data_IF_917106796183
#
_entry.id   IF_917106796183
#
_cell.length_a   1.000
_cell.length_b   1.000
_cell.length_c   1.000
_cell.angle_alpha   90.00
_cell.angle_beta   90.00
_cell.angle_gamma   90.00
#
_symmetry.space_group_name_H-M   'P 1'
#
loop_
_entity.id
_entity.type
_entity.pdbx_description
1 polymer ?
#
# COMPACT_ATOMS: atom_id res chain seq x y z
N UNK A 1 -13.86 -1.78 13.93
CA UNK A 1 -13.48 -1.21 12.19
C UNK A 1 -12.71 -1.88 11.76
N UNK A 2 -13.11 -2.51 10.75
CA UNK A 2 -11.89 -3.43 9.93
C UNK A 2 -10.76 -1.78 8.99
N UNK A 3 -9.41 -1.85 9.42
CA UNK A 3 -8.69 -0.94 9.38
C UNK A 3 -8.46 -1.18 7.60
N UNK A 4 -8.67 -2.04 6.72
CA UNK A 4 -8.14 -2.51 5.66
C UNK A 4 -9.64 -2.25 4.54
N UNK A 5 -10.71 -1.81 5.45
CA UNK A 5 -12.21 -1.21 4.72
C UNK A 5 -11.80 -0.17 4.14
N UNK A 6 -12.70 -0.10 2.76
CA UNK A 6 -12.09 1.29 1.81
C UNK A 6 -13.07 2.36 2.34
N UNK A 7 -14.08 1.63 2.68
CA UNK A 7 -15.52 2.99 3.35
C UNK A 7 -15.10 3.54 4.49
N UNK A 8 -14.32 2.63 5.51
CA UNK A 8 -14.01 3.13 6.70
C UNK A 8 -12.48 4.11 6.68
N UNK A 9 -12.08 3.70 5.96
CA UNK A 9 -10.54 4.39 5.59
C UNK A 9 -11.34 5.88 4.73
N UNK A 10 -11.92 6.09 3.25
CA UNK A 10 -12.58 7.17 2.94
C UNK A 10 -12.77 8.14 4.07
N UNK A 11 -13.59 7.59 5.07
CA UNK A 11 -14.63 8.22 6.23
C UNK A 11 -13.17 8.79 7.10
N UNK A 12 -12.56 7.93 7.46
CA UNK A 12 -11.34 8.76 8.19
C UNK A 12 -10.73 9.78 7.50
N UNK A 13 -10.09 9.23 5.88
CA UNK A 13 -9.95 10.50 5.57
C UNK A 13 -10.51 11.84 5.09
N UNK A 14 -11.97 11.95 5.03
CA UNK A 14 -12.68 12.63 4.96
C UNK A 14 -12.89 13.84 6.06
N UNK A 15 -12.88 12.93 6.94
CA UNK A 15 -12.71 13.31 8.22
C UNK A 15 -11.71 14.53 8.78
N UNK A 16 -10.24 13.76 8.66
CA UNK A 16 -9.17 14.09 8.88
C UNK A 16 -8.80 15.57 7.76
N UNK A 17 -9.37 15.38 6.55
CA UNK A 17 -9.28 16.45 5.76
C UNK A 17 -9.87 17.62 6.05
N UNK A 18 -11.40 17.09 6.62
CA UNK A 18 -12.32 18.62 6.81
C UNK A 18 -11.94 19.19 7.82
N UNK A 19 -11.12 18.59 9.24
CA UNK A 19 -10.25 19.51 10.07
C UNK A 19 -9.01 20.23 9.63
N UNK A 20 -8.32 19.57 8.88
CA UNK A 20 -7.20 20.18 8.43
C UNK A 20 -7.06 21.52 7.28
N UNK A 21 -8.63 21.43 6.51
CA UNK A 21 -9.28 22.64 5.34
C UNK A 21 -9.59 24.03 6.71
N UNK A 22 -9.71 23.57 8.37
CA UNK A 22 -10.46 24.69 8.20
C UNK A 22 -9.70 25.87 8.95
N UNK A 23 -10.48 26.88 8.25
CA UNK A 23 -9.49 28.33 8.86
C UNK A 23 -8.51 28.40 9.89
N UNK A 24 -9.07 27.83 11.27
CA UNK A 24 -8.13 27.62 12.38
C UNK A 24 -8.28 25.99 12.73
N UNK A 25 -7.50 25.53 12.51
CA UNK A 25 -7.09 23.77 12.67
C UNK A 25 -7.03 23.38 14.33
N UNK A 26 -7.79 22.72 14.60
CA UNK A 26 -7.36 22.47 16.03
C UNK A 26 -6.68 20.72 15.74
N UNK A 27 -5.81 20.76 16.40
CA UNK A 27 -4.47 19.58 16.46
C UNK A 27 -5.38 18.89 17.08
N UNK A 28 -5.54 19.00 18.29
CA UNK A 28 -6.30 18.14 19.42
C UNK A 28 -7.25 16.74 19.53
N UNK A 29 -8.14 18.31 18.33
CA UNK A 29 -9.26 16.77 17.59
C UNK A 29 -8.96 16.19 16.97
N UNK A 30 -7.31 16.59 15.76
CA UNK A 30 -7.25 15.49 14.72
C UNK A 30 -6.70 14.45 15.59
N UNK A 31 -5.96 14.89 16.67
CA UNK A 31 -4.99 13.61 17.41
C UNK A 31 -6.05 12.65 18.21
N UNK A 32 -7.15 13.28 18.26
CA UNK A 32 -8.51 12.46 18.96
C UNK A 32 -8.66 11.59 17.71
N UNK A 33 -8.90 12.00 16.85
CA UNK A 33 -9.11 11.47 15.16
C UNK A 33 -8.41 10.14 15.10
N UNK A 34 -7.32 10.42 15.03
CA UNK A 34 -6.37 9.82 14.35
C UNK A 34 -6.37 8.47 16.22
N UNK A 35 -5.77 8.74 17.31
CA UNK A 35 -5.94 7.72 17.81
C UNK A 35 -7.18 7.08 18.31
N UNK A 36 -8.42 7.81 17.94
CA UNK A 36 -9.77 7.03 18.29
C UNK A 36 -9.95 7.16 19.79
N UNK A 37 -10.12 5.93 20.47
CA UNK A 37 -10.30 5.57 21.36
C UNK A 37 -8.86 5.25 22.17
N UNK A 38 -7.84 4.91 21.42
CA UNK A 38 -6.54 4.85 22.32
C UNK A 38 -6.19 6.03 23.23
N UNK A 39 -5.24 6.14 23.63
CA UNK A 39 -4.97 7.17 24.93
C UNK A 39 -3.56 7.16 25.17
N UNK A 40 -2.52 8.19 24.97
CA UNK A 40 -1.30 8.08 25.31
C UNK A 40 -1.09 9.56 26.47
N UNK A 41 -0.09 9.87 26.91
CA UNK A 41 0.68 10.72 27.93
C UNK A 41 0.08 12.41 27.77
N UNK A 42 -0.26 13.19 28.50
CA UNK A 42 -0.56 14.94 27.82
C UNK A 42 0.60 14.84 27.58
N UNK A 43 1.27 14.56 28.02
CA UNK A 43 3.16 14.95 27.83
C UNK A 43 3.58 14.58 26.01
N UNK A 44 2.92 13.39 26.07
CA UNK A 44 2.91 12.90 24.84
C UNK A 44 2.11 13.37 23.26
N UNK A 45 0.87 13.89 24.05
CA UNK A 45 0.28 14.76 23.20
C UNK A 45 0.74 16.34 22.43
N UNK A 46 1.26 16.63 23.82
CA UNK A 46 1.73 18.09 23.50
C UNK A 46 2.65 17.80 22.58
N UNK A 47 3.72 16.85 22.46
CA UNK A 47 4.84 16.93 21.41
C UNK A 47 4.26 16.67 20.31
N UNK A 48 2.99 15.68 20.14
CA UNK A 48 2.23 15.24 18.59
C UNK A 48 1.95 16.63 18.27
N UNK A 49 1.41 17.01 19.15
CA UNK A 49 0.46 18.74 18.66
C UNK A 49 1.29 19.33 17.78
N UNK A 50 2.34 20.00 18.55
CA UNK A 50 3.85 20.62 17.89
C UNK A 50 3.82 20.04 16.90
N UNK A 51 4.27 18.86 16.50
CA UNK A 51 4.50 17.79 15.57
C UNK A 51 3.33 17.78 14.53
N UNK A 52 2.31 18.16 14.47
CA UNK A 52 1.26 18.36 13.88
C UNK A 52 1.35 19.32 13.18
N UNK A 53 1.50 20.35 14.10
CA UNK A 53 2.09 21.78 13.40
C UNK A 53 2.99 21.89 12.45
N UNK A 54 4.06 21.56 12.56
CA UNK A 54 5.37 21.60 11.96
C UNK A 54 5.06 20.34 10.58
N UNK A 55 4.34 19.85 10.19
CA UNK A 55 4.15 18.78 9.01
C UNK A 55 3.32 19.48 8.48
N UNK A 56 2.18 20.30 9.18
CA UNK A 56 1.37 21.27 8.14
C UNK A 56 1.72 22.21 7.42
N UNK A 57 2.87 22.82 7.96
CA UNK A 57 3.51 24.00 7.36
C UNK A 57 4.53 23.54 6.52
N UNK A 58 4.96 22.24 6.79
CA UNK A 58 6.46 21.68 5.99
C UNK A 58 5.77 20.93 4.54
N UNK A 59 4.41 19.99 4.65
CA UNK A 59 3.77 20.38 3.08
C UNK A 59 2.70 21.41 2.91
N UNK A 60 2.22 22.61 3.39
CA UNK A 60 1.81 23.47 2.78
C UNK A 60 0.78 22.75 1.86
N UNK A 61 0.28 23.73 0.81
CA UNK A 61 -0.32 23.13 -0.02
C UNK A 61 -0.21 22.01 -1.10
N UNK A 62 1.20 21.13 -0.86
CA UNK A 62 1.11 20.28 -1.79
C UNK A 62 0.22 18.94 -1.74
N UNK A 63 0.19 18.54 -2.87
CA UNK A 63 -1.05 17.71 -3.43
C UNK A 63 -0.66 16.36 -4.13
N UNK A 64 -0.84 15.54 -3.27
CA UNK A 64 -0.51 13.78 -3.87
C UNK A 64 -1.21 13.68 -5.55
N UNK A 65 -0.53 12.86 -5.77
CA UNK A 65 -0.97 12.26 -7.35
C UNK A 65 -2.40 12.34 -7.83
N UNK A 66 -3.49 12.00 -6.90
CA UNK A 66 -4.43 11.89 -7.20
C UNK A 66 -5.65 13.10 -6.89
N UNK A 67 -4.85 14.37 -5.87
CA UNK A 67 -5.31 15.68 -5.78
C UNK A 67 -5.38 16.11 -4.00
N UNK A 68 -5.62 15.24 -2.94
CA UNK A 68 -5.45 15.33 -2.04
C UNK A 68 -4.19 15.53 -1.66
N UNK A 69 -4.45 16.41 -0.61
CA UNK A 69 -3.36 17.20 0.60
C UNK A 69 -2.21 15.96 0.56
N UNK A 70 -1.37 16.82 0.70
CA UNK A 70 0.02 15.45 0.70
C UNK A 70 -0.02 15.04 2.16
N UNK A 71 -0.26 16.61 3.35
CA UNK A 71 -0.12 15.62 4.57
C UNK A 71 -1.34 14.71 4.96
N UNK A 72 -1.98 14.70 4.32
CA UNK A 72 -3.42 13.68 4.92
C UNK A 72 -3.18 12.06 5.03
N UNK A 73 -1.35 12.07 3.87
CA UNK A 73 -1.25 10.27 3.56
C UNK A 73 -0.45 10.05 5.27
N UNK A 74 0.61 11.09 5.97
CA UNK A 74 0.72 10.48 6.71
C UNK A 74 0.18 10.52 7.98
N UNK A 75 -1.05 11.71 7.99
CA UNK A 75 -2.13 11.78 9.23
C UNK A 75 -3.04 10.29 9.29
N UNK A 76 -3.43 9.81 8.17
CA UNK A 76 -4.04 8.91 7.44
C UNK A 76 -2.99 7.22 7.90
N UNK A 77 -1.58 7.43 7.94
CA UNK A 77 -1.25 5.87 8.23
C UNK A 77 -0.88 6.14 9.55
N UNK A 78 -0.43 6.99 10.21
CA UNK A 78 -0.43 7.45 11.71
C UNK A 78 -1.54 7.19 12.61
N UNK A 79 -3.03 6.94 11.95
CA UNK A 79 -4.35 6.69 11.97
C UNK A 79 -4.31 5.23 12.26
N UNK A 80 -3.61 4.62 10.98
CA UNK A 80 -3.97 2.81 10.74
C UNK A 80 -2.90 2.37 11.79
N UNK A 81 -1.80 2.78 12.38
CA UNK A 81 -1.04 2.61 12.82
C UNK A 81 -1.23 2.46 14.55
N UNK A 82 -1.81 3.49 15.27
CA UNK A 82 -2.43 4.12 16.04
C UNK A 82 -3.44 2.80 16.56
N UNK A 83 -4.49 2.61 15.55
CA UNK A 83 -5.43 1.78 15.86
C UNK A 83 -5.27 0.38 15.69
N UNK A 84 -3.99 -0.13 15.30
CA UNK A 84 -3.55 -1.57 15.94
C UNK A 84 -2.81 -1.62 17.27
N UNK A 85 -2.36 -0.41 17.26
CA UNK A 85 -1.85 -0.58 18.85
C UNK A 85 -2.94 -0.49 19.61
N UNK A 86 -3.08 -0.98 21.46
CA UNK A 86 -3.85 -0.84 22.32
C UNK A 86 -3.12 0.47 22.88
N UNK A 87 -1.34 0.76 23.11
CA UNK A 87 -1.06 1.81 24.02
C UNK A 87 -0.06 2.01 22.63
N UNK A 88 -0.65 3.40 21.90
CA UNK A 88 0.25 4.05 20.40
C UNK A 88 1.36 4.62 21.57
N UNK A 89 2.92 3.93 21.22
CA UNK A 89 3.83 4.96 21.60
C UNK A 89 4.08 6.04 20.67
N UNK A 90 4.64 7.17 21.41
CA UNK A 90 5.06 8.26 21.06
C UNK A 90 6.13 7.96 19.89
N UNK A 91 6.92 8.00 19.97
CA UNK A 91 8.18 7.36 19.14
C UNK A 91 7.55 6.79 17.77
N UNK A 92 7.13 5.89 18.00
CA UNK A 92 6.26 4.72 16.56
C UNK A 92 5.43 5.88 15.62
N UNK A 93 4.91 7.11 16.73
CA UNK A 93 3.75 8.10 15.59
C UNK A 93 4.78 9.19 15.04
N UNK A 94 5.32 8.96 16.29
CA UNK A 94 6.43 10.68 15.41
C UNK A 94 7.08 9.54 14.28
N UNK A 95 7.35 8.56 14.07
CA UNK A 95 7.85 7.93 13.05
C UNK A 95 7.37 7.82 11.93
N UNK A 96 6.23 7.46 12.08
CA UNK A 96 5.33 7.11 10.84
C UNK A 96 4.66 8.57 9.92
N UNK A 97 4.57 9.53 11.10
CA UNK A 97 4.03 10.94 10.80
C UNK A 97 5.33 11.66 10.12
N UNK A 98 6.32 11.08 10.19
CA UNK A 98 7.73 12.01 9.72
C UNK A 98 7.99 11.26 8.32
N UNK A 99 7.61 9.80 8.26
CA UNK A 99 8.23 8.58 7.26
C UNK A 99 8.69 9.54 6.04
N UNK A 100 8.01 10.05 5.64
CA UNK A 100 8.36 10.54 4.38
C UNK A 100 9.16 11.71 4.26
N UNK A 101 9.25 12.71 5.21
CA UNK A 101 9.85 13.68 5.53
C UNK A 101 10.90 14.63 5.24
N UNK A 102 12.34 13.43 4.71
CA UNK A 102 13.24 13.55 3.90
C UNK A 102 13.13 13.23 2.48
N UNK A 103 12.05 12.88 2.05
CA UNK A 103 12.04 12.51 0.90
C UNK A 103 11.45 13.40 0.00
N UNK A 104 10.09 14.35 0.63
CA UNK A 104 9.21 15.24 0.28
C UNK A 104 9.60 16.68 0.49
N UNK A 105 10.34 16.53 1.56
CA UNK A 105 10.60 18.06 2.38
C UNK A 105 11.88 18.59 1.88
N UNK A 106 12.06 19.34 0.84
CA UNK A 106 13.64 19.39 0.54
C UNK A 106 13.49 20.85 0.54
N UNK A 107 14.96 21.20 1.40
CA UNK A 107 15.18 23.05 1.10
C UNK A 107 14.94 23.44 -0.12
N UNK A 108 15.75 22.68 -1.38
CA UNK A 108 15.53 23.30 -2.73
C UNK A 108 14.22 23.99 -3.10
N UNK A 109 13.04 24.13 -2.53
CA UNK A 109 11.86 24.49 -2.73
C UNK A 109 11.02 25.52 -1.81
N UNK A 110 11.70 26.41 -1.24
CA UNK A 110 11.67 27.04 -0.04
C UNK A 110 12.27 28.18 -0.01
N UNK A 111 11.76 29.78 0.46
CA UNK A 111 12.72 30.65 0.58
C UNK A 111 13.58 30.40 1.95
N UNK A 112 14.87 30.42 2.24
CA UNK A 112 15.34 30.59 2.68
C UNK A 112 15.17 30.97 4.35
N UNK A 113 14.47 31.78 4.53
CA UNK A 113 14.14 32.07 5.60
C UNK A 113 13.17 31.18 5.77
N UNK A 114 11.78 30.60 4.91
CA UNK A 114 11.02 29.93 5.51
C UNK A 114 11.47 28.45 6.16
N UNK A 115 12.66 27.95 5.22
CA UNK A 115 13.49 26.95 5.78
C UNK A 115 13.83 26.84 7.22
N UNK A 116 14.91 27.86 7.26
CA UNK A 116 15.15 28.06 8.61
C UNK A 116 14.03 28.11 9.94
N UNK A 117 12.48 28.73 9.43
CA UNK A 117 11.97 28.60 10.80
C UNK A 117 11.24 27.24 10.86
N UNK A 118 10.88 26.12 9.65
CA UNK A 118 10.71 25.10 9.92
C UNK A 118 11.63 24.56 10.16
N UNK A 119 13.00 24.34 10.43
CA UNK A 119 13.79 23.81 10.89
C UNK A 119 14.05 24.06 12.33
N UNK A 120 13.70 25.29 12.70
CA UNK A 120 13.81 25.68 13.85
C UNK A 120 12.80 25.00 14.74
N UNK A 121 11.28 24.80 14.21
CA UNK A 121 10.22 24.11 14.80
C UNK A 121 10.56 22.61 14.70
N UNK A 122 11.20 21.86 13.97
CA UNK A 122 11.28 20.56 14.17
C UNK A 122 12.31 20.29 15.08
N UNK A 123 13.55 21.22 15.09
CA UNK A 123 14.59 21.43 16.20
C UNK A 123 13.60 21.34 17.67
N UNK A 124 12.89 22.16 18.06
CA UNK A 124 11.96 22.34 19.04
C UNK A 124 11.73 20.93 19.38
N UNK A 125 10.81 20.00 18.44
CA UNK A 125 10.44 18.90 18.78
C UNK A 125 10.84 17.94 19.20
N UNK A 126 12.33 17.71 18.25
CA UNK A 126 13.03 16.95 19.04
C UNK A 126 13.99 17.02 19.85
N UNK A 127 13.96 18.53 21.01
CA UNK A 127 13.99 18.82 21.67
C UNK A 127 13.45 18.11 23.54
N UNK A 128 12.28 18.39 22.80
CA UNK A 128 11.05 17.55 23.67
C UNK A 128 11.02 15.83 24.05
N UNK A 129 12.26 15.04 23.17
CA UNK A 129 12.04 13.84 23.29
C UNK A 129 13.68 13.56 24.14
N UNK A 130 13.50 12.46 24.66
CA UNK A 130 14.68 12.01 25.28
C UNK A 130 15.82 11.87 23.99
N UNK A 131 16.95 12.05 24.96
CA UNK A 131 18.47 11.96 23.12
C UNK A 131 18.16 10.38 22.75
N UNK A 132 17.71 9.63 23.69
CA UNK A 132 17.82 7.70 22.65
C UNK A 132 17.04 7.80 21.78
N UNK A 133 15.56 8.49 22.46
CA UNK A 133 14.33 8.41 21.21
C UNK A 133 14.48 9.14 20.00
N UNK A 134 15.33 10.39 20.58
CA UNK A 134 15.43 11.23 19.06
C UNK A 134 16.47 10.76 18.26
N UNK A 135 17.54 9.94 18.81
CA UNK A 135 18.51 8.67 18.19
C UNK A 135 17.78 7.77 17.29
N UNK A 136 16.89 7.52 17.94
CA UNK A 136 15.58 6.29 17.08
C UNK A 136 15.14 6.84 16.18
N UNK A 137 14.53 7.87 16.17
CA UNK A 137 13.64 8.82 15.28
C UNK A 137 14.21 8.61 14.35
N UNK A 138 15.40 9.35 14.43
CA UNK A 138 16.62 9.77 13.19
C UNK A 138 17.13 8.57 12.13
N UNK A 139 16.98 7.78 12.99
CA UNK A 139 17.71 6.39 12.27
C UNK A 139 16.78 5.73 11.61
N UNK A 140 15.42 5.37 12.39
CA UNK A 140 13.93 5.21 11.83
C UNK A 140 13.56 5.67 10.60
N UNK A 141 14.07 7.06 10.36
CA UNK A 141 13.45 8.06 9.40
C UNK A 141 14.98 7.79 8.12
N UNK A 142 16.11 7.56 8.32
CA UNK A 142 16.81 7.25 7.46
C UNK A 142 16.66 5.47 6.70
N UNK A 143 16.19 5.09 7.68
CA UNK A 143 15.94 3.40 6.89
C UNK A 143 14.33 3.64 5.96
N UNK A 144 13.74 4.25 6.54
CA UNK A 144 12.75 4.47 6.05
C UNK A 144 12.80 4.98 4.59
N UNK A 145 13.65 6.01 4.42
CA UNK A 145 13.77 6.58 3.30
C UNK A 145 14.56 6.09 2.26
N UNK A 146 14.15 6.55 0.74
CA UNK A 146 14.39 5.74 -0.01
C UNK A 146 15.87 6.28 -1.02
N UNK A 147 16.93 5.20 -0.90
CA UNK A 147 17.90 6.64 -1.45
C UNK A 147 17.85 6.63 -3.39
N UNK A 148 18.39 7.48 -3.80
CA UNK A 148 18.28 8.41 -5.36
C UNK A 148 18.58 7.14 -5.83
N UNK A 149 19.59 6.22 -6.10
CA UNK A 149 20.32 5.09 -6.89
C UNK A 149 19.55 3.95 -6.14
N UNK A 150 19.22 3.78 -4.79
CA UNK A 150 19.22 2.05 -4.87
C UNK A 150 17.84 1.32 -5.29
N UNK A 151 17.42 0.34 -5.26
CA UNK A 151 16.27 -0.04 -6.39
C UNK A 151 15.31 0.17 -5.02
N UNK A 152 13.95 -0.85 -5.36
CA UNK A 152 13.08 -0.55 -4.55
C UNK A 152 13.45 -2.00 -3.66
N UNK A 153 13.81 -3.11 -4.32
CA UNK A 153 14.40 -4.64 -3.19
C UNK A 153 15.11 -4.12 -2.35
N UNK A 154 16.85 -3.29 -3.09
CA UNK A 154 17.11 -2.98 -2.15
C UNK A 154 17.07 -1.93 -0.27
N UNK A 155 16.39 -1.20 -1.41
CA UNK A 155 15.81 0.32 0.08
C UNK A 155 14.87 -1.02 0.97
N UNK A 156 14.03 -1.86 0.47
CA UNK A 156 13.41 -3.03 1.50
C UNK A 156 14.13 -3.89 2.37
N UNK A 157 15.61 -4.56 1.71
CA UNK A 157 15.96 -5.52 2.13
C UNK A 157 16.82 -4.67 3.16
N UNK A 158 17.24 -3.57 3.08
CA UNK A 158 18.36 -2.42 4.10
C UNK A 158 17.16 -2.38 5.18
N UNK A 159 15.81 -2.08 5.06
CA UNK A 159 15.06 -1.80 5.81
C UNK A 159 14.56 -2.56 6.61
N UNK A 160 14.83 -3.92 6.21
CA UNK A 160 14.17 -5.22 6.74
C UNK A 160 15.63 -5.48 8.14
N UNK A 161 16.74 -5.66 7.35
CA UNK A 161 17.92 -6.01 8.30
C UNK A 161 18.02 -4.73 9.34
N UNK A 162 17.57 -3.79 9.50
CA UNK A 162 17.01 -2.78 10.65
C UNK A 162 16.13 -3.73 11.91
N UNK A 163 15.33 -4.22 11.40
CA UNK A 163 14.31 -4.99 12.45
C UNK A 163 14.39 -5.81 13.47
N UNK A 164 15.78 -6.51 13.21
CA UNK A 164 15.99 -7.26 14.37
C UNK A 164 16.41 -6.28 15.43
N UNK A 165 16.62 -4.85 14.99
CA UNK A 165 16.81 -3.93 16.52
C UNK A 165 15.77 -3.38 16.77
N UNK A 166 14.73 -2.75 15.72
CA UNK A 166 13.57 -2.05 16.05
C UNK A 166 12.86 -2.87 14.64
N UNK A 167 12.00 -3.65 15.60
CA UNK A 167 10.49 -4.16 14.89
C UNK A 167 9.73 -3.19 13.97
N UNK A 168 9.71 -2.18 15.50
CA UNK A 168 8.67 -0.83 14.49
C UNK A 168 8.74 -0.52 13.51
N UNK A 169 10.24 -0.34 12.81
CA UNK A 169 10.11 0.44 11.53
C UNK A 169 9.41 -0.64 10.26
N UNK A 170 9.07 -2.09 11.03
CA UNK A 170 8.46 -3.09 9.99
C UNK A 170 6.55 -2.16 10.47
N UNK A 171 6.64 -1.91 11.28
CA UNK A 171 5.06 -1.85 11.57
C UNK A 171 4.92 -0.58 10.63
N UNK A 172 5.57 0.19 10.96
CA UNK A 172 5.67 1.41 10.42
C UNK A 172 5.17 1.67 8.15
N UNK A 173 6.45 0.85 8.62
CA UNK A 173 6.21 0.80 6.49
C UNK A 173 4.92 -0.11 6.48
N UNK A 174 4.80 -0.81 6.88
CA UNK A 174 3.36 -1.74 6.83
C UNK A 174 2.46 -1.06 6.72
N UNK A 175 2.23 -0.32 7.20
CA UNK A 175 1.18 0.92 7.72
C UNK A 175 0.83 2.08 6.64
N UNK A 176 2.03 2.82 6.20
CA UNK A 176 2.88 3.38 5.18
C UNK A 176 1.84 2.43 3.70
N UNK A 177 2.54 1.17 3.69
CA UNK A 177 2.14 0.57 2.16
C UNK A 177 -0.11 0.30 2.65
N UNK A 178 -0.35 -0.06 3.90
CA UNK A 178 -1.71 0.02 4.00
C UNK A 178 -2.33 1.38 3.65
N UNK A 179 -1.69 2.53 3.67
CA UNK A 179 -2.43 3.88 3.35
C UNK A 179 -2.05 4.16 1.80
N UNK A 180 -1.24 3.59 1.02
CA UNK A 180 -1.29 3.55 -0.15
C UNK A 180 -2.10 3.15 -1.28
N UNK A 181 -2.16 1.58 -0.15
CA UNK A 181 -3.08 0.39 -0.71
C UNK A 181 -4.59 1.27 -0.83
N UNK A 182 -5.08 1.79 0.15
CA UNK A 182 -5.89 2.36 0.43
C UNK A 182 -6.68 3.82 -0.73
N UNK A 183 -5.41 4.25 -0.54
CA UNK A 183 -5.27 5.68 -1.45
C UNK A 183 -5.63 5.54 -2.99
N UNK A 184 -5.43 4.16 -3.48
CA UNK A 184 -5.51 3.96 -4.89
C UNK A 184 -6.71 4.37 -5.62
N UNK A 185 -7.68 5.03 -4.96
CA UNK A 185 -8.94 5.25 -5.40
C UNK A 185 -9.78 6.54 -4.49
N UNK A 186 -10.21 7.24 -5.33
CA UNK A 186 -10.96 8.23 -4.65
C UNK A 186 -12.65 8.39 -5.77
N UNK A 187 -13.09 6.77 -5.34
CA UNK A 187 -14.40 7.05 -6.32
C UNK A 187 -15.39 6.95 -4.81
N UNK A 188 -16.84 7.59 -5.17
CA UNK A 188 -17.61 7.96 -4.18
C UNK A 188 -17.71 6.73 -3.82
N UNK A 189 -17.98 5.54 -4.43
CA UNK A 189 -18.82 4.03 -3.43
C UNK A 189 -17.47 2.92 -4.43
N UNK A 190 -17.50 2.03 -2.82
CA UNK A 190 -16.74 0.85 -3.29
C UNK A 190 -17.10 0.08 -4.31
N UNK A 191 -16.66 -0.42 -5.47
CA UNK A 191 -17.42 -1.24 -6.53
C UNK A 191 -17.44 -2.46 -6.00
N UNK A 192 -17.33 -2.96 -4.65
CA UNK A 192 -17.38 -3.98 -4.00
C UNK A 192 -18.48 -4.06 -3.19
N UNK A 193 -18.90 -2.80 -2.50
CA UNK A 193 -20.25 -2.66 -2.18
C UNK A 193 -21.30 -3.47 -2.43
N UNK A 194 -21.79 -4.05 -1.52
CA UNK A 194 -22.66 -5.07 -1.92
C UNK A 194 -22.43 -6.29 -2.36
N UNK A 195 -21.36 -6.76 -3.17
CA UNK A 195 -20.84 -7.60 -4.18
C UNK A 195 -20.13 -8.22 -3.82
N UNK A 196 -20.61 -9.49 -3.95
CA UNK A 196 -19.79 -10.97 -3.41
C UNK A 196 -19.21 -11.17 -4.90
N UNK A 197 -17.95 -10.80 -4.66
CA UNK A 197 -17.19 -11.47 -5.74
C UNK A 197 -16.68 -12.73 -6.08
N UNK A 198 -16.76 -13.64 -4.76
CA UNK A 198 -16.53 -15.02 -5.23
C UNK A 198 -17.74 -15.66 -5.40
N UNK A 199 -18.79 -15.06 -5.05
CA UNK A 199 -20.24 -15.99 -5.79
C UNK A 199 -20.26 -15.61 -7.29
N UNK A 200 -19.90 -14.63 -7.77
CA UNK A 200 -19.85 -13.78 -8.98
C UNK A 200 -18.91 -15.06 -9.61
N UNK A 201 -17.39 -15.74 -9.36
CA UNK A 201 -17.05 -16.32 -9.66
C UNK A 201 -17.52 -17.60 -9.94
N UNK A 202 -18.08 -18.05 -9.01
CA UNK A 202 -18.79 -19.36 -8.66
C UNK A 202 -19.77 -19.69 -9.92
N UNK A 203 -20.72 -18.33 -9.75
CA UNK A 203 -21.88 -18.38 -10.96
C UNK A 203 -21.53 -18.37 -12.15
N UNK A 204 -20.49 -17.96 -12.78
CA UNK A 204 -19.18 -17.95 -13.81
C UNK A 204 -19.00 -19.24 -14.23
N UNK A 205 -18.35 -19.79 -13.15
CA UNK A 205 -17.83 -21.30 -13.34
C UNK A 205 -18.41 -22.65 -13.40
N UNK A 206 -19.69 -22.75 -12.62
CA UNK A 206 -20.43 -23.50 -12.88
C UNK A 206 -22.49 -23.45 -13.14
N UNK A 207 -22.66 -22.31 -13.05
CA UNK A 207 -23.75 -21.86 -13.51
C UNK A 207 -24.03 -21.80 -15.05
N UNK A 208 -25.40 -22.52 -15.45
CA UNK A 208 -25.33 -22.43 -16.93
C UNK A 208 -26.60 -21.60 -17.50
N UNK A 209 -26.89 -20.53 -16.17
CA UNK A 209 -28.01 -19.35 -16.91
C UNK A 209 -27.30 -18.27 -16.39
N UNK A 210 -25.88 -18.35 -15.72
CA UNK A 210 -25.79 -17.10 -15.33
C UNK A 210 -25.11 -15.78 -16.27
N UNK A 211 -25.64 -14.77 -16.50
CA UNK A 211 -25.85 -13.89 -17.86
C UNK A 211 -24.72 -12.85 -17.64
N UNK A 212 -23.88 -12.86 -16.44
CA UNK A 212 -22.57 -11.85 -16.09
C UNK A 212 -22.98 -11.15 -15.53
N UNK A 213 -22.09 -10.25 -15.01
CA UNK A 213 -22.34 -9.34 -13.72
C UNK A 213 -22.92 -8.08 -14.35
N UNK A 214 -23.63 -7.30 -14.26
CA UNK A 214 -24.45 -6.05 -14.31
C UNK A 214 -24.07 -5.28 -13.64
N UNK A 215 -23.12 -3.92 -13.51
CA UNK A 215 -23.25 -2.72 -12.95
C UNK A 215 -24.37 -2.08 -12.64
N UNK A 216 -24.60 -1.59 -11.59
CA UNK A 216 -26.00 -0.49 -11.15
C UNK A 216 -25.37 1.02 -11.40
N UNK A 217 -24.03 1.14 -12.20
CA UNK A 217 -23.49 2.31 -12.95
C UNK A 217 -23.15 2.25 -13.79
N UNK A 218 -22.85 3.04 -15.05
CA UNK A 218 -22.07 3.62 -16.55
C UNK A 218 -21.00 3.23 -16.29
N UNK A 219 -20.00 2.95 -17.31
CA UNK A 219 -18.46 3.08 -16.66
C UNK A 219 -18.12 4.22 -16.44
N UNK A 220 -17.17 3.95 -15.48
CA UNK A 220 -16.90 5.43 -15.01
C UNK A 220 -15.77 5.82 -16.11
N UNK A 221 -15.54 7.54 -15.69
CA UNK A 221 -14.11 8.36 -16.42
C UNK A 221 -13.33 7.70 -16.35
N UNK A 222 -12.09 7.77 -17.37
CA UNK A 222 -10.52 7.34 -16.61
C UNK A 222 -10.06 8.30 -15.66
N UNK A 223 -9.58 6.90 -14.82
CA UNK A 223 -9.57 7.18 -13.16
C UNK A 223 -7.32 7.75 -13.31
N UNK A 224 -7.08 8.92 -12.50
CA UNK A 224 -5.58 9.58 -12.39
C UNK A 224 -5.10 8.19 -12.29
N UNK A 225 -5.24 7.09 -11.43
CA UNK A 225 -4.45 6.11 -11.41
C UNK A 225 -5.79 4.76 -11.76
N UNK A 226 -5.01 4.39 -13.52
CA UNK A 226 -6.01 3.10 -14.08
C UNK A 226 -5.29 1.44 -13.22
N UNK A 227 -6.17 0.57 -14.06
CA UNK A 227 -5.89 -0.78 -13.42
C UNK A 227 -4.72 -0.93 -13.31
N UNK A 228 -3.64 -0.91 -14.06
CA UNK A 228 -2.75 -1.37 -14.38
C UNK A 228 -1.97 -0.61 -13.20
N UNK A 229 -2.02 0.37 -13.10
CA UNK A 229 -0.80 1.14 -12.00
C UNK A 229 -1.14 0.60 -10.68
N UNK A 230 -2.67 0.10 -10.58
CA UNK A 230 -2.75 -0.50 -9.32
C UNK A 230 -2.41 -2.20 -9.07
N UNK A 231 -2.34 -2.89 -10.09
CA UNK A 231 -1.63 -3.80 -10.11
C UNK A 231 -0.67 -3.76 -9.92
N UNK A 232 0.34 -2.91 -10.51
CA UNK A 232 2.04 -2.28 -9.88
C UNK A 232 2.35 -1.87 -8.74
N UNK A 233 0.99 -1.73 -8.06
CA UNK A 233 1.40 -1.37 -6.57
C UNK A 233 1.06 -2.59 -5.89
N UNK A 234 0.10 -3.70 -6.29
CA UNK A 234 0.14 -5.05 -6.00
C UNK A 234 1.07 -5.81 -5.90
N UNK A 235 2.24 -5.71 -6.98
CA UNK A 235 3.31 -5.98 -7.32
C UNK A 235 4.23 -5.74 -6.02
N UNK A 236 4.62 -3.85 -5.88
CA UNK A 236 5.38 -3.43 -4.55
C UNK A 236 4.76 -4.07 -3.18
N UNK A 237 3.60 -4.26 -2.66
CA UNK A 237 3.00 -5.06 -1.81
C UNK A 237 3.65 -6.80 -1.81
N UNK A 238 3.46 -7.32 -2.82
CA UNK A 238 4.35 -8.76 -2.56
C UNK A 238 5.66 -8.68 -2.36
N UNK A 239 5.99 -7.81 -3.03
CA UNK A 239 7.56 -7.68 -2.87
C UNK A 239 7.62 -7.61 -1.46
N UNK A 240 7.24 -6.44 -0.82
CA UNK A 240 7.51 -6.28 0.23
C UNK A 240 7.04 -7.45 1.41
N UNK A 241 5.79 -7.83 1.23
CA UNK A 241 5.34 -8.93 1.81
C UNK A 241 6.02 -10.70 1.83
N UNK A 242 6.79 -10.46 0.79
CA UNK A 242 7.95 -11.97 0.51
C UNK A 242 9.34 -11.48 1.09
N UNK A 243 9.41 -10.02 1.32
CA UNK A 243 10.83 -10.28 2.10
C UNK A 243 11.01 -10.14 3.28
N UNK A 244 9.60 -9.74 3.97
CA UNK A 244 9.37 -9.36 5.40
C UNK A 244 9.16 -11.45 6.25
N UNK A 245 8.34 -11.99 5.11
CA UNK A 245 8.19 -13.23 5.56
C UNK A 245 9.80 -14.07 5.34
N UNK A 246 10.92 -14.16 4.05
CA UNK A 246 11.39 -14.83 3.86
C UNK A 246 12.94 -14.42 4.88
N UNK A 247 12.88 -13.37 5.17
CA UNK A 247 13.46 -12.83 6.51
C UNK A 247 13.11 -12.87 7.87
N UNK A 248 11.87 -13.26 8.49
CA UNK A 248 10.97 -13.57 9.40
C UNK A 248 10.69 -12.64 10.22
N UNK A 249 10.78 -10.90 9.52
CA UNK A 249 10.93 -9.86 9.80
C UNK A 249 9.56 -9.80 10.78
N UNK A 250 10.23 -9.10 12.49
CA UNK A 250 8.32 -8.95 12.96
C UNK A 250 7.67 -10.28 12.95
N UNK A 251 8.30 -11.67 12.90
CA UNK A 251 7.82 -12.82 12.87
C UNK A 251 6.97 -12.48 14.77
N UNK A 252 7.94 -12.41 15.20
CA UNK A 252 6.80 -12.43 17.24
C UNK A 252 6.11 -11.23 17.34
N UNK A 253 5.79 -10.28 15.96
CA UNK A 253 5.38 -8.91 16.31
C UNK A 253 3.45 -8.84 16.28
N UNK A 254 2.65 -9.23 17.31
CA UNK A 254 1.26 -9.25 16.48
C UNK A 254 1.34 -8.04 15.93
N UNK A 255 1.33 -6.96 16.71
CA UNK A 255 0.93 -5.52 15.79
C UNK A 255 1.75 -5.48 14.50
N UNK A 256 2.52 -5.65 14.45
CA UNK A 256 2.82 -6.09 12.42
C UNK A 256 2.17 -7.05 11.89
N UNK A 257 2.41 -8.35 12.74
CA UNK A 257 1.17 -9.27 11.53
C UNK A 257 0.42 -8.86 11.02
N UNK A 258 -0.81 -8.24 12.48
CA UNK A 258 -2.26 -7.63 12.16
C UNK A 258 -2.09 -6.35 10.94
N UNK A 259 -1.31 -5.85 10.91
CA UNK A 259 -1.23 -4.58 9.70
C UNK A 259 -0.83 -5.53 8.70
N UNK A 260 0.02 -6.66 8.65
CA UNK A 260 0.49 -7.70 7.18
C UNK A 260 -0.72 -7.88 6.87
N UNK A 261 -1.87 -8.79 7.80
CA UNK A 261 -2.32 -9.22 7.10
C UNK A 261 -3.79 -8.38 6.64
N UNK A 262 -3.78 -7.03 7.32
CA UNK A 262 -5.14 -6.07 6.57
C UNK A 262 -4.75 -5.14 5.30
N UNK A 263 -2.82 -5.38 4.87
CA UNK A 263 -2.48 -5.09 3.72
C UNK A 263 -2.76 -6.44 2.90
N UNK A 264 -2.35 -7.39 3.11
CA UNK A 264 -2.96 -8.68 2.29
C UNK A 264 -4.92 -8.39 2.12
N UNK A 265 -5.73 -8.67 2.79
CA UNK A 265 -6.83 -8.27 2.49
C UNK A 265 -7.10 -6.67 1.73
N UNK A 266 -6.39 -6.01 1.92
CA UNK A 266 -6.79 -4.37 1.16
C UNK A 266 -6.07 -4.99 -0.10
N UNK A 267 -4.71 -5.49 -0.72
CA UNK A 267 -4.46 -5.92 -1.64
C UNK A 267 -5.46 -6.67 -2.54
N UNK A 268 -5.81 -7.78 -1.69
CA UNK A 268 -6.61 -8.84 -2.42
C UNK A 268 -7.93 -7.85 -3.52
N UNK A 269 -8.74 -7.23 -1.86
CA UNK A 269 -9.83 -6.42 -2.16
C UNK A 269 -9.35 -5.70 -3.68
N UNK A 270 -8.55 -4.85 -3.54
CA UNK A 270 -8.29 -4.14 -5.07
C UNK A 270 -7.85 -5.03 -6.32
N UNK A 271 -7.41 -6.51 -6.30
CA UNK A 271 -7.33 -7.20 -7.22
C UNK A 271 -8.97 -7.37 -7.73
N UNK A 272 -9.81 -8.02 -6.66
CA UNK A 272 -10.66 -8.16 -6.86
C UNK A 272 -11.69 -7.27 -7.89
N UNK A 273 -11.86 -5.54 -7.55
CA UNK A 273 -11.94 -4.62 -8.29
C UNK A 273 -11.76 -4.39 -9.31
N UNK A 274 -10.26 -4.55 -9.65
CA UNK A 274 -9.81 -4.97 -10.94
C UNK A 274 -10.18 -5.68 -11.49
N UNK A 275 -10.41 -7.22 -11.57
CA UNK A 275 -11.25 -8.10 -12.36
C UNK A 275 -12.59 -8.03 -12.49
N UNK A 276 -13.33 -7.16 -11.78
CA UNK A 276 -15.01 -7.15 -11.61
C UNK A 276 -14.75 -6.08 -12.48
N UNK A 277 -14.42 -5.12 -12.63
CA UNK A 277 -14.10 -4.10 -13.32
C UNK A 277 -13.83 -4.29 -15.16
N UNK A 278 -13.53 -5.43 -14.75
CA UNK A 278 -12.85 -5.51 -16.65
C UNK A 278 -14.13 -6.60 -16.65
N UNK A 279 -14.30 -7.74 -16.11
CA UNK A 279 -15.90 -8.08 -16.53
C UNK A 279 -17.11 -7.50 -16.53
N UNK A 280 -17.40 -6.52 -16.06
CA UNK A 280 -18.34 -5.83 -16.05
C UNK A 280 -18.42 -4.90 -17.23
N UNK A 281 -17.50 -4.76 -18.03
CA UNK A 281 -17.19 -3.12 -18.61
C UNK A 281 -16.57 -3.17 -20.14
N UNK A 282 -15.53 -4.18 -19.98
CA UNK A 282 -14.68 -4.40 -20.77
C UNK A 282 -14.59 -5.98 -21.80
N UNK A 283 -14.48 -7.16 -20.77
CA UNK A 283 -15.11 -8.56 -21.08
C UNK A 283 -16.14 -8.95 -20.69
N UNK A 284 -17.29 -7.98 -21.77
CA UNK A 284 -18.32 -8.73 -21.44
C UNK A 284 -18.89 -10.34 -22.05
N UNK A 285 -17.94 -10.64 -22.60
CA UNK A 285 -18.11 -12.19 -23.53
C UNK A 285 -18.07 -13.30 -22.00
N UNK A 286 -19.15 -13.54 -21.55
CA UNK A 286 -18.71 -14.61 -20.17
C UNK A 286 -18.23 -16.05 -20.61
N UNK A 287 -18.28 -16.43 -21.91
CA UNK A 287 -17.79 -17.78 -22.63
C UNK A 287 -15.97 -17.43 -22.37
N UNK A 288 -15.74 -15.90 -22.68
CA UNK A 288 -14.23 -15.53 -22.51
C UNK A 288 -14.10 -15.50 -21.01
N UNK A 289 -14.61 -14.87 -20.32
CA UNK A 289 -14.07 -14.35 -19.26
C UNK A 289 -14.03 -15.98 -17.96
N UNK A 290 -15.30 -16.71 -18.15
CA UNK A 290 -15.02 -18.27 -17.98
C UNK A 290 -13.75 -18.79 -18.72
N UNK A 291 -13.23 -18.99 -19.54
CA UNK A 291 -12.21 -19.40 -20.37
C UNK A 291 -10.97 -19.02 -19.74
N UNK A 292 -10.71 -17.70 -19.71
CA UNK A 292 -9.71 -16.68 -18.59
C UNK A 292 -9.67 -17.29 -17.32
N UNK A 293 -10.49 -17.52 -17.00
CA UNK A 293 -10.55 -18.17 -15.57
C UNK A 293 -9.93 -19.13 -14.89
N UNK A 294 -10.18 -20.56 -16.06
CA UNK A 294 -10.52 -21.75 -15.80
C UNK A 294 -8.59 -21.73 -16.30
N UNK A 295 -8.05 -21.32 -17.29
CA UNK A 295 -6.43 -20.63 -17.09
C UNK A 295 -5.99 -20.00 -16.79
N UNK A 296 -6.41 -19.36 -15.39
CA UNK A 296 -5.80 -18.88 -14.73
C UNK A 296 -5.59 -19.88 -13.20
N UNK A 297 -6.85 -20.04 -12.81
CA UNK A 297 -7.05 -21.18 -12.09
C UNK A 297 -6.11 -22.62 -12.15
N UNK A 298 -6.02 -22.94 -13.56
CA UNK A 298 -4.84 -24.00 -13.86
C UNK A 298 -3.30 -23.43 -13.18
N UNK A 299 -2.96 -22.22 -13.89
CA UNK A 299 -1.61 -21.80 -13.50
C UNK A 299 -1.34 -21.52 -12.39
N UNK A 300 -2.14 -21.28 -11.43
CA UNK A 300 -1.95 -21.16 -9.69
C UNK A 300 -1.98 -22.29 -9.45
N UNK A 301 -3.00 -23.04 -10.02
CA UNK A 301 -2.96 -24.65 -9.04
C UNK A 301 -1.27 -25.17 -9.35
N UNK A 302 -0.80 -25.04 -10.64
CA UNK A 302 0.25 -25.56 -10.96
C UNK A 302 1.33 -25.21 -10.57
N UNK A 303 1.73 -23.89 -8.79
CA UNK A 303 2.63 -23.36 -8.29
C UNK A 303 3.04 -22.58 -9.23
N UNK A 304 2.27 -21.65 -10.44
CA UNK A 304 2.72 -20.43 -11.30
C UNK A 304 2.69 -19.26 -10.29
N UNK A 305 2.43 -19.17 -8.91
CA UNK A 305 2.42 -18.15 -8.26
C UNK A 305 3.43 -18.37 -6.87
N UNK A 306 3.90 -19.12 -6.81
CA UNK A 306 4.44 -19.60 -6.01
C UNK A 306 6.16 -18.86 -6.02
N UNK A 307 6.38 -18.53 -6.97
CA UNK A 307 8.12 -18.55 -7.78
C UNK A 307 7.58 -16.84 -8.87
N UNK A 308 8.51 -16.55 -8.77
CA UNK A 308 8.93 -15.47 -9.84
C UNK A 308 9.00 -16.78 -11.09
N UNK A 309 8.16 -16.64 -12.47
CA UNK A 309 8.59 -17.27 -13.50
C UNK A 309 9.11 -17.04 -14.37
N UNK A 310 10.35 -17.64 -15.43
CA UNK A 310 10.72 -16.80 -16.11
C UNK A 310 9.38 -16.60 -17.68
N UNK A 311 9.82 -15.89 -18.87
CA UNK A 311 8.93 -15.80 -19.99
C UNK A 311 8.79 -17.47 -20.90
N UNK A 312 7.61 -17.09 -20.72
CA UNK A 312 7.32 -18.98 -21.99
C UNK A 312 6.37 -18.02 -23.29
N UNK A 313 6.07 -19.08 -23.77
CA UNK A 313 5.29 -18.45 -25.23
C UNK A 313 4.13 -19.05 -25.12
N UNK A 314 4.18 -19.86 -24.21
CA UNK A 314 2.25 -20.81 -24.06
C UNK A 314 1.71 -20.26 -22.62
N UNK A 315 2.50 -19.77 -21.86
CA UNK A 315 1.55 -19.09 -20.31
C UNK A 315 1.97 -17.66 -20.52
N UNK A 316 0.68 -16.98 -20.41
CA UNK A 316 0.72 -15.59 -20.40
C UNK A 316 1.29 -14.84 -19.11
N UNK A 317 1.02 -14.90 -18.25
CA UNK A 317 1.48 -15.05 -16.88
C UNK A 317 3.10 -15.16 -16.38
N UNK A 318 3.79 -16.12 -17.09
CA UNK A 318 4.94 -16.38 -17.35
C UNK A 318 5.68 -14.65 -17.54
N UNK A 319 6.80 -14.93 -16.30
CA UNK A 319 7.56 -13.63 -16.85
C UNK A 319 6.76 -12.10 -16.22
N UNK A 320 5.80 -12.13 -15.77
CA UNK A 320 5.20 -10.79 -15.61
C UNK A 320 6.38 -9.86 -14.56
N UNK A 321 6.39 -10.65 -13.96
CA UNK A 321 7.06 -9.67 -13.16
C UNK A 321 8.34 -9.26 -13.41
N UNK A 322 9.27 -9.92 -13.95
CA UNK A 322 10.64 -9.71 -14.90
C UNK A 322 9.90 -8.93 -15.57
N UNK A 323 9.32 -8.64 -17.06
CA UNK A 323 9.32 -8.26 -18.22
C UNK A 323 8.57 -6.51 -17.91
N UNK A 324 7.84 -6.64 -16.90
CA UNK A 324 6.79 -5.83 -16.87
C UNK A 324 7.16 -5.02 -15.74
N UNK A 325 6.65 -5.55 -14.50
CA UNK A 325 6.84 -4.84 -13.26
C UNK A 325 8.13 -4.42 -12.54
N UNK A 326 9.36 -5.19 -13.02
CA UNK A 326 10.68 -5.16 -12.66
C UNK A 326 11.30 -3.46 -13.69
N UNK A 327 10.60 -3.04 -14.51
CA UNK A 327 11.59 -2.61 -15.31
C UNK A 327 12.00 -1.62 -14.64
N UNK A 328 13.27 -0.74 -13.86
CA UNK A 328 14.37 0.28 -13.35
C UNK A 328 13.72 1.20 -14.10
N UNK A 329 13.70 1.43 -15.42
CA UNK A 329 13.70 2.76 -16.54
C UNK A 329 12.24 2.53 -15.94
N UNK A 330 11.90 4.39 -15.52
CA UNK A 330 10.47 4.90 -15.10
C UNK A 330 9.63 4.71 -16.70
N UNK A 331 10.25 5.44 -17.47
CA UNK A 331 9.49 5.92 -19.37
C UNK A 331 9.36 4.26 -19.40
N UNK A 332 10.70 3.54 -19.54
CA UNK A 332 10.02 1.95 -19.93
C UNK A 332 9.38 0.93 -19.23
N UNK A 333 8.88 1.67 -18.06
CA UNK A 333 7.76 1.12 -17.16
C UNK A 333 6.67 1.23 -17.33
N UNK A 334 6.47 3.02 -17.73
CA UNK A 334 4.92 3.51 -17.93
C UNK A 334 4.77 2.92 -19.30
N UNK A 335 5.34 2.71 -19.95
CA UNK A 335 5.53 1.58 -21.56
C UNK A 335 4.83 0.21 -21.29
N UNK A 336 5.55 0.11 -20.69
CA UNK A 336 5.27 -1.87 -20.24
C UNK A 336 3.77 -2.01 -19.81
N UNK A 337 3.63 -1.13 -18.59
CA UNK A 337 2.50 -1.29 -18.03
C UNK A 337 0.90 -0.66 -19.37
N UNK A 338 1.06 0.79 -20.38
CA UNK A 338 0.46 0.89 -20.95
C UNK A 338 0.42 -0.36 -21.94
N UNK A 339 1.56 -1.07 -22.71
CA UNK A 339 1.20 -2.29 -23.47
C UNK A 339 -0.14 -3.52 -22.35
N UNK A 340 0.72 -3.33 -21.38
CA UNK A 340 -0.50 -4.47 -20.32
C UNK A 340 -1.66 -3.66 -20.33
N UNK A 341 -2.05 -2.48 -20.26
CA UNK A 341 -3.10 -1.95 -20.39
C UNK A 341 -4.23 -1.80 -21.14
N UNK A 342 -3.80 -2.07 -22.34
CA UNK A 342 -4.27 -2.72 -23.42
C UNK A 342 -4.48 -4.31 -23.93
N UNK A 343 -3.98 -5.31 -23.00
CA UNK A 343 -4.39 -6.49 -22.66
C UNK A 343 -5.25 -6.60 -21.15
N UNK A 344 -6.50 -6.60 -22.20
CA UNK A 344 -7.34 -6.71 -20.71
C UNK A 344 -7.60 -8.02 -20.33
N UNK A 345 -7.28 -9.31 -21.11
CA UNK A 345 -7.19 -10.66 -20.84
C UNK A 345 -5.88 -10.47 -19.50
N UNK A 346 -4.97 -10.06 -20.09
CA UNK A 346 -3.91 -10.21 -19.11
C UNK A 346 -3.86 -9.72 -18.01
N UNK A 347 -4.76 -8.66 -17.88
CA UNK A 347 -5.09 -7.81 -16.07
C UNK A 347 -5.71 -8.78 -15.68
N UNK A 348 -7.06 -9.28 -16.23
CA UNK A 348 -7.89 -9.93 -15.56
C UNK A 348 -7.17 -11.22 -15.03
N UNK A 349 -6.26 -11.83 -15.74
CA UNK A 349 -5.53 -13.13 -15.60
C UNK A 349 -4.55 -12.56 -14.24
N UNK A 350 -3.58 -11.31 -14.09
CA UNK A 350 -3.00 -11.12 -13.32
C UNK A 350 -3.67 -10.76 -11.95
N UNK A 351 -4.68 -9.97 -12.23
CA UNK A 351 -5.26 -9.55 -11.18
C UNK A 351 -5.89 -10.72 -10.34
N UNK A 352 -6.35 -11.79 -11.03
CA UNK A 352 -6.97 -13.41 -10.28
C UNK A 352 -5.83 -14.19 -9.88
N UNK A 353 -4.64 -13.96 -10.79
CA UNK A 353 -3.71 -14.43 -9.78
C UNK A 353 -2.96 -13.88 -8.29
N UNK A 354 -3.12 -12.69 -8.41
CA UNK A 354 -2.70 -11.37 -7.06
C UNK A 354 -3.55 -12.08 -5.91
N UNK A 355 -4.83 -12.02 -6.38
CA UNK A 355 -5.74 -12.68 -5.20
C UNK A 355 -5.24 -13.85 -4.55
N UNK A 356 -5.36 -14.65 -5.31
CA UNK A 356 -4.86 -15.82 -5.00
C UNK A 356 -3.75 -16.14 -3.88
N UNK A 357 -2.70 -15.50 -4.90
CA UNK A 357 -1.29 -14.47 -3.37
C UNK A 357 -1.54 -14.15 -2.65
N UNK A 358 -2.57 -13.01 -2.27
CA UNK A 358 -3.39 -12.45 -1.34
C UNK A 358 -3.56 -13.42 -0.41
N UNK A 359 -4.22 -14.45 -0.85
CA UNK A 359 -5.17 -15.55 -0.18
C UNK A 359 -3.90 -16.35 0.70
N UNK A 360 -2.94 -16.78 0.28
CA UNK A 360 -1.72 -17.46 0.24
C UNK A 360 -0.68 -16.70 1.54
N UNK A 361 -0.89 -15.30 1.10
CA UNK A 361 0.12 -14.73 2.42
C UNK A 361 -1.47 -14.59 3.91
N UNK A 362 -2.47 -14.83 3.50
CA UNK A 362 -3.13 -14.98 4.52
C UNK A 362 -3.52 -16.52 5.18
N UNK A 363 -3.57 -17.30 4.62
CA UNK A 363 -3.78 -18.55 5.00
C UNK A 363 -2.56 -19.18 5.29
N UNK A 364 -1.37 -19.23 4.95
CA UNK A 364 -0.17 -19.95 5.28
C UNK A 364 0.37 -19.09 5.62
N UNK A 365 1.41 -18.72 6.89
CA UNK A 365 2.61 -17.96 7.59
C UNK A 365 3.86 -17.79 6.59
N UNK A 366 4.24 -19.00 6.50
CA UNK A 366 5.01 -19.25 5.49
C UNK A 366 5.23 -18.82 4.17
N UNK A 367 4.47 -18.97 3.68
CA UNK A 367 4.05 -18.50 1.72
C UNK A 367 5.11 -17.29 1.81
N UNK A 368 6.05 -17.38 0.31
CA UNK A 368 6.54 -15.78 -0.19
C UNK A 368 6.75 -16.07 -1.11
N UNK A 369 6.99 -15.28 -2.20
CA UNK A 369 7.28 -15.72 -3.77
C UNK A 369 8.62 -16.05 -3.73
N UNK A 370 8.76 -17.00 -4.08
CA UNK A 370 10.61 -17.39 -4.19
C UNK A 370 11.21 -16.62 -5.73
N UNK A 371 12.13 -16.43 -5.55
CA UNK A 371 12.68 -15.28 -6.91
C UNK A 371 12.79 -14.18 -6.44
N UNK A 372 12.14 -13.70 -5.12
CA UNK A 372 11.98 -12.53 -5.44
C UNK A 372 13.14 -12.06 -3.74
N UNK A 373 14.14 -11.27 -4.11
CA UNK A 373 15.32 -10.93 -2.91
C UNK A 373 15.75 -9.40 -3.16
N UNK A 374 16.59 -9.30 -2.20
CA UNK A 374 16.79 -7.72 -2.02
C UNK A 374 17.76 -7.20 -2.98
N UNK A 375 18.05 -8.48 -4.51
CA UNK A 375 18.64 -7.94 -5.55
C UNK A 375 18.20 -7.38 -6.52
N UNK A 376 16.61 -8.34 -6.64
CA UNK A 376 15.46 -7.89 -7.44
C UNK A 376 14.64 -9.31 -7.46
N UNK A 377 14.03 -9.53 -8.72
CA UNK A 377 13.19 -10.32 -9.20
C UNK A 377 13.74 -11.30 -9.86
N UNK A 378 14.12 -12.55 -9.67
CA UNK A 378 14.96 -13.37 -10.62
C UNK A 378 13.96 -14.82 -10.61
N UNK A 379 13.55 -15.27 -11.83
CA UNK A 379 13.09 -16.58 -12.46
C UNK A 379 13.64 -17.46 -11.65
N UNK A 380 13.26 -18.55 -11.07
CA UNK A 380 13.84 -19.52 -10.12
C UNK A 380 13.51 -20.70 -11.37
N UNK A 381 14.34 -21.57 -11.30
CA UNK A 381 14.59 -22.96 -12.25
C UNK A 381 13.24 -23.70 -11.99
N UNK A 382 12.32 -24.10 -12.94
CA UNK A 382 10.99 -24.96 -12.62
C UNK A 382 11.40 -26.50 -12.35
N UNK A 383 12.19 -26.62 -11.58
CA UNK A 383 11.89 -28.37 -11.78
C UNK A 383 10.66 -29.05 -12.12
N UNK A 384 10.57 -29.51 -13.45
CA UNK A 384 8.94 -30.38 -13.65
C UNK A 384 10.01 -31.82 -13.58
#
# INVERSE_FOLDING_TARGET
>A
MAIYNMNDFMRLSAVINYQISAKHIDWNNVINIILSRRTISDESKNILHLLLEYSSEAYGKKKRRLGPLAILHPLRATALLARVADEPDLLNLMTILLHDNFEDIKPKRVEIDMWIRKEKKFQKVLQMITETDRWFLIERLKWLTKEPTETYYRYIGRLIKHSGKTPEVIRVKLADRLDNTLDMRIEYEDPLQKVDFFEILFQMLYSNIYTGFEPEFPHPPPATLNGVQRLYQLFKNTVLMSLIRQKQAAKDDEKAQTIFYHLARASMREAQRIALHIFSYHERDIKIARELLLDTMNYVRGGGIDMVTPRVANQKLDGLFVSTFDEVNKKRREKKLAELYTDKHLMVQAAVAFIVMFLNFINDPEYYVKGITEEGVHPEPQNY
#
